data_IF_843513922030
#
_entry.id   IF_843513922030
#
_cell.length_a   1.000
_cell.length_b   1.000
_cell.length_c   1.000
_cell.angle_alpha   90.00
_cell.angle_beta   90.00
_cell.angle_gamma   90.00
#
_symmetry.space_group_name_H-M   'P 1'
#
loop_
_entity.id
_entity.type
_entity.pdbx_description
1 polymer ?
#
# COMPACT_ATOMS: atom_id res chain seq x y z
N UNK A 1 16.76 -8.77 78.11
CA UNK A 1 15.86 -9.73 78.15
C UNK A 1 14.77 -9.38 77.36
N UNK A 2 14.90 -10.68 76.08
CA UNK A 2 13.00 -10.85 75.77
C UNK A 2 12.45 -12.07 75.76
N UNK A 3 10.82 -11.90 76.24
CA UNK A 3 10.19 -12.66 75.58
C UNK A 3 8.70 -11.71 75.15
N UNK A 4 8.55 -12.18 73.62
CA UNK A 4 7.96 -13.39 72.61
C UNK A 4 6.42 -13.14 72.91
N UNK A 5 6.07 -13.10 71.52
CA UNK A 5 5.15 -13.48 70.75
C UNK A 5 3.45 -12.79 70.66
N UNK A 6 2.47 -12.95 69.50
CA UNK A 6 1.48 -13.79 69.07
C UNK A 6 0.64 -11.69 69.57
N UNK A 7 -0.28 -11.61 68.30
CA UNK A 7 -0.84 -12.28 67.13
C UNK A 7 -1.82 -11.20 66.93
N UNK A 8 -2.32 -11.43 65.57
CA UNK A 8 -3.43 -11.24 64.93
C UNK A 8 -4.35 -9.81 64.17
N UNK A 9 -4.06 -9.84 63.29
CA UNK A 9 -5.42 -8.79 62.51
C UNK A 9 -4.86 -7.33 62.46
N UNK A 10 -4.68 -6.98 61.09
CA UNK A 10 -5.07 -6.34 60.24
C UNK A 10 -4.66 -6.46 58.82
N UNK A 11 -5.02 -7.70 58.30
CA UNK A 11 -4.94 -8.46 57.23
C UNK A 11 -6.73 -7.87 56.09
N UNK A 12 -6.42 -6.64 55.81
CA UNK A 12 -7.75 -5.82 55.28
C UNK A 12 -7.21 -4.47 54.82
N UNK A 13 -6.17 -4.18 54.21
CA UNK A 13 -5.96 -2.79 53.39
C UNK A 13 -4.70 -2.92 52.07
N UNK A 14 -5.16 -4.12 51.34
CA UNK A 14 -4.12 -4.20 50.20
C UNK A 14 -4.61 -4.76 49.12
N UNK A 15 -5.83 -5.51 49.09
CA UNK A 15 -6.65 -5.89 47.64
C UNK A 15 -7.44 -4.93 46.82
N UNK A 16 -7.19 -3.65 47.60
CA UNK A 16 -8.81 -3.01 46.52
C UNK A 16 -8.01 -2.11 45.75
N UNK A 17 -6.54 -1.85 45.91
CA UNK A 17 -5.91 -0.63 44.99
C UNK A 17 -5.24 -1.28 43.25
N UNK A 18 -5.52 -2.44 43.07
CA UNK A 18 -4.55 -2.54 42.07
C UNK A 18 -5.19 -2.80 40.67
N UNK A 19 -6.59 -3.25 40.87
CA UNK A 19 -7.73 -3.51 40.03
C UNK A 19 -7.99 -2.59 39.23
N UNK A 20 -8.16 -1.09 39.50
CA UNK A 20 -8.57 0.07 39.01
C UNK A 20 -8.04 0.67 37.74
N UNK A 21 -6.68 0.45 37.49
CA UNK A 21 -5.40 1.02 36.79
C UNK A 21 -5.41 0.07 35.36
N UNK A 22 -5.91 -1.19 35.93
CA UNK A 22 -5.98 -2.13 33.45
C UNK A 22 -7.10 -1.42 33.10
N UNK A 23 -8.42 -1.17 33.50
CA UNK A 23 -8.82 -0.77 32.48
C UNK A 23 -9.39 0.07 32.08
N UNK A 24 -8.62 1.62 32.69
CA UNK A 24 -8.27 3.10 31.81
C UNK A 24 -7.24 3.00 31.21
N UNK A 25 -6.49 2.18 31.51
CA UNK A 25 -5.11 2.06 30.04
C UNK A 25 -5.71 1.33 28.67
N UNK A 26 -6.65 0.53 28.65
CA UNK A 26 -7.32 -0.06 27.97
C UNK A 26 -7.91 1.03 26.98
N UNK A 27 -8.87 1.32 28.20
CA UNK A 27 -9.39 2.72 27.02
C UNK A 27 -8.61 3.56 26.51
N UNK A 28 -7.61 3.95 26.21
CA UNK A 28 -7.07 4.44 25.86
C UNK A 28 -6.11 4.59 24.30
N UNK A 29 -6.14 2.99 24.43
CA UNK A 29 -5.46 2.55 23.22
C UNK A 29 -6.99 2.32 21.89
N UNK A 30 -8.52 1.80 22.30
CA UNK A 30 -9.21 1.89 21.63
C UNK A 30 -10.03 3.58 20.71
N UNK A 31 -9.62 4.39 21.48
CA UNK A 31 -9.61 5.48 20.83
C UNK A 31 -8.74 6.04 19.85
N UNK A 32 -7.60 5.56 20.08
CA UNK A 32 -6.24 6.08 19.06
C UNK A 32 -6.70 5.27 17.99
N UNK A 33 -7.50 3.99 17.50
CA UNK A 33 -7.49 3.26 16.44
C UNK A 33 -8.92 4.12 15.61
N UNK A 34 -9.52 4.91 16.28
CA UNK A 34 -10.71 5.26 15.36
C UNK A 34 -10.22 6.76 15.13
N UNK A 35 -9.17 7.23 14.86
CA UNK A 35 -8.54 8.44 14.40
C UNK A 35 -7.88 8.19 13.11
N UNK A 36 -8.01 6.93 12.57
CA UNK A 36 -7.65 7.24 10.89
C UNK A 36 -8.81 7.74 9.94
N UNK A 37 -8.17 8.66 9.93
CA UNK A 37 -8.65 9.72 8.68
C UNK A 37 -9.34 9.14 7.63
N UNK A 38 -10.96 8.74 8.25
CA UNK A 38 -12.18 8.76 7.39
C UNK A 38 -12.97 9.77 6.68
N UNK A 39 -11.82 10.94 7.28
CA UNK A 39 -12.18 12.28 6.01
C UNK A 39 -11.47 12.13 5.35
N UNK A 40 -11.57 10.84 4.66
CA UNK A 40 -10.08 10.92 2.96
C UNK A 40 -10.49 11.57 2.39
N UNK A 41 -9.74 12.80 2.07
CA UNK A 41 -10.27 13.94 0.87
C UNK A 41 -10.86 13.28 0.17
N UNK A 42 -12.08 13.73 -0.18
CA UNK A 42 -13.31 13.65 -1.28
C UNK A 42 -12.99 15.07 -1.70
N UNK A 43 -11.93 14.83 -3.03
CA UNK A 43 -11.80 16.14 -4.06
C UNK A 43 -12.93 16.42 -4.12
N UNK A 44 -13.48 17.88 -4.24
CA UNK A 44 -14.61 18.34 -4.45
C UNK A 44 -15.36 18.08 -5.91
N UNK A 45 -14.28 17.26 -7.03
CA UNK A 45 -15.12 16.79 -7.22
C UNK A 45 -15.49 15.36 -7.69
N UNK A 46 -15.66 14.59 -6.87
CA UNK A 46 -15.46 13.37 -6.29
C UNK A 46 -16.70 12.93 -5.41
N UNK A 47 -17.87 14.07 -4.96
CA UNK A 47 -18.73 14.02 -3.79
C UNK A 47 -19.83 12.85 -4.43
N UNK A 48 -20.46 12.09 -3.74
CA UNK A 48 -21.15 11.27 -4.19
C UNK A 48 -22.61 11.89 -4.42
N UNK A 49 -23.01 11.54 -5.35
CA UNK A 49 -24.11 12.12 -5.64
C UNK A 49 -23.92 13.50 -6.94
N UNK A 50 -22.92 13.97 -7.05
CA UNK A 50 -22.51 14.83 -8.15
C UNK A 50 -22.83 14.08 -9.71
N UNK A 51 -23.75 15.14 -10.16
CA UNK A 51 -24.04 15.14 -11.77
C UNK A 51 -23.16 16.10 -12.51
N UNK A 52 -22.21 15.62 -13.11
CA UNK A 52 -21.27 16.20 -14.44
C UNK A 52 -22.55 16.25 -15.54
N UNK A 53 -22.39 17.40 -16.56
CA UNK A 53 -22.83 17.57 -17.64
C UNK A 53 -21.88 18.48 -18.48
N UNK A 54 -21.66 17.67 -19.68
CA UNK A 54 -20.54 18.35 -20.19
C UNK A 54 -20.85 18.53 -21.98
N UNK A 55 -21.10 19.57 -22.12
CA UNK A 55 -21.77 19.91 -23.95
C UNK A 55 -20.71 19.69 -24.78
N UNK A 56 -20.79 19.18 -25.53
CA UNK A 56 -19.41 18.98 -26.62
C UNK A 56 -19.58 20.44 -27.01
N UNK A 57 -19.62 21.01 -27.05
CA UNK A 57 -19.70 23.09 -27.50
C UNK A 57 -18.67 23.62 -26.56
N UNK A 58 -18.45 23.23 -25.41
CA UNK A 58 -17.92 23.76 -24.62
C UNK A 58 -16.19 23.07 -24.55
N UNK A 59 -16.25 22.07 -25.20
CA UNK A 59 -14.82 21.07 -25.11
C UNK A 59 -14.21 22.32 -26.26
N UNK A 60 -12.96 22.25 -25.85
CA UNK A 60 -11.41 23.09 -26.63
C UNK A 60 -11.07 22.14 -27.98
N UNK A 61 -11.22 23.34 -29.13
CA UNK A 61 -11.01 22.50 -30.71
C UNK A 61 -10.20 21.38 -30.15
N UNK A 62 -10.12 20.13 -31.03
CA UNK A 62 -9.31 19.09 -31.27
C UNK A 62 -7.83 19.74 -32.02
N UNK A 63 -6.70 19.25 -31.23
CA UNK A 63 -5.47 20.18 -31.51
C UNK A 63 -5.17 21.40 -30.97
N UNK A 64 -5.84 21.77 -29.98
CA UNK A 64 -5.20 23.12 -29.29
C UNK A 64 -4.24 23.12 -28.63
N UNK A 65 -3.09 23.05 -29.29
CA UNK A 65 -1.95 23.12 -28.60
C UNK A 65 -0.58 22.30 -29.16
N UNK A 66 0.15 22.22 -28.75
CA UNK A 66 1.38 21.72 -29.28
C UNK A 66 1.24 20.22 -28.77
N UNK A 67 1.25 19.40 -29.32
CA UNK A 67 1.63 17.94 -29.20
C UNK A 67 2.58 17.03 -27.85
N UNK A 68 2.02 16.95 -26.81
CA UNK A 68 2.75 16.77 -25.85
C UNK A 68 3.08 15.31 -25.20
N UNK A 69 3.96 15.03 -25.22
CA UNK A 69 4.20 13.06 -25.27
C UNK A 69 5.09 12.98 -23.79
N UNK A 70 4.55 12.13 -22.93
CA UNK A 70 5.17 11.64 -22.10
C UNK A 70 5.62 10.44 -22.15
N UNK A 71 6.59 9.93 -22.77
CA UNK A 71 7.40 8.52 -22.73
C UNK A 71 8.04 8.35 -21.44
N UNK A 72 8.06 7.31 -21.46
CA UNK A 72 8.55 6.42 -20.28
C UNK A 72 10.40 7.16 -20.51
N UNK A 73 11.17 7.23 -19.39
CA UNK A 73 12.51 7.49 -19.54
C UNK A 73 12.92 5.43 -19.31
N UNK A 74 13.50 5.33 -20.68
CA UNK A 74 14.26 3.52 -20.54
C UNK A 74 15.57 3.73 -20.01
N UNK A 75 15.92 3.21 -18.89
CA UNK A 75 17.32 3.08 -18.41
C UNK A 75 18.05 2.14 -18.69
N UNK A 76 18.90 1.54 -18.78
CA UNK A 76 19.86 0.17 -18.84
C UNK A 76 19.32 -0.56 -17.76
N UNK A 77 19.45 -1.76 -18.11
CA UNK A 77 19.78 -2.78 -16.57
C UNK A 77 21.50 -2.68 -16.36
N UNK A 78 21.31 -2.11 -15.17
CA UNK A 78 23.43 -2.15 -14.64
C UNK A 78 23.34 -3.06 -13.23
N UNK A 79 22.41 -4.09 -13.09
CA UNK A 79 22.36 -5.06 -11.90
C UNK A 79 22.13 -4.22 -10.70
N UNK A 80 20.94 -3.43 -11.14
CA UNK A 80 20.51 -2.68 -9.76
C UNK A 80 19.57 -3.51 -9.29
N UNK A 81 19.29 -3.27 -7.94
CA UNK A 81 18.52 -4.37 -6.92
C UNK A 81 17.30 -3.77 -7.17
N UNK A 82 16.17 -5.25 -7.39
CA UNK A 82 14.75 -4.82 -7.64
C UNK A 82 14.14 -4.56 -6.29
N UNK A 83 13.07 -3.95 -6.22
CA UNK A 83 12.88 -3.31 -5.14
C UNK A 83 11.32 -4.87 -5.12
N UNK A 84 11.55 -5.79 -4.18
CA UNK A 84 10.60 -6.85 -4.34
C UNK A 84 9.77 -6.47 -2.78
N UNK A 85 8.18 -7.24 -2.18
CA UNK A 85 7.68 -7.26 -1.17
C UNK A 85 8.82 -8.02 -0.03
N UNK A 86 8.89 -8.21 0.86
CA UNK A 86 9.01 -8.74 2.37
C UNK A 86 9.15 -10.48 2.04
N UNK A 87 10.11 -11.54 2.16
CA UNK A 87 10.02 -12.93 1.99
C UNK A 87 10.01 -13.12 0.61
N UNK A 88 10.01 -12.34 -0.75
CA UNK A 88 10.49 -12.29 -1.71
C UNK A 88 12.03 -12.09 -2.55
N UNK A 89 12.25 -12.92 -3.41
CA UNK A 89 13.61 -12.54 -3.98
C UNK A 89 13.87 -12.52 -5.63
N UNK A 90 13.92 -11.75 -6.16
CA UNK A 90 14.08 -11.51 -7.55
C UNK A 90 15.59 -11.32 -8.59
N UNK A 91 16.01 -11.84 -9.20
CA UNK A 91 17.07 -11.79 -10.10
C UNK A 91 16.54 -11.93 -11.16
N UNK A 92 17.35 -11.19 -12.50
CA UNK A 92 17.47 -11.67 -14.12
C UNK A 92 17.17 -12.64 -14.19
N UNK A 93 16.31 -13.54 -15.59
CA UNK A 93 16.67 -14.81 -15.45
C UNK A 93 17.31 -14.57 -16.77
N UNK A 94 16.74 -13.06 -17.87
CA UNK A 94 17.58 -13.04 -19.19
C UNK A 94 17.45 -11.92 -19.03
N UNK A 95 18.58 -11.04 -20.27
CA UNK A 95 18.52 -9.54 -19.99
C UNK A 95 18.52 -9.42 -21.63
N UNK A 96 18.78 -8.24 -21.80
CA UNK A 96 19.13 -7.25 -23.23
C UNK A 96 18.03 -8.40 -24.38
N UNK A 97 16.53 -8.28 -23.93
CA UNK A 97 16.20 -8.94 -25.00
C UNK A 97 15.12 -7.62 -25.44
N UNK A 98 14.55 -7.49 -26.66
CA UNK A 98 13.98 -6.86 -27.67
C UNK A 98 12.45 -6.43 -27.34
N UNK A 99 11.66 -5.64 -27.11
CA UNK A 99 10.28 -5.45 -26.49
C UNK A 99 9.77 -6.59 -25.96
N UNK A 100 10.11 -7.53 -24.86
CA UNK A 100 9.51 -8.60 -24.33
C UNK A 100 8.26 -8.08 -23.71
N UNK A 101 7.37 -9.20 -23.79
CA UNK A 101 5.75 -9.26 -24.12
C UNK A 101 5.18 -10.28 -22.92
N UNK A 102 4.80 -11.29 -23.30
CA UNK A 102 4.02 -12.35 -23.15
C UNK A 102 5.11 -13.50 -23.12
N UNK A 103 5.50 -13.72 -21.85
CA UNK A 103 5.52 -15.39 -21.00
C UNK A 103 4.83 -16.32 -21.07
N UNK A 104 5.09 -17.75 -21.29
CA UNK A 104 4.64 -18.96 -21.68
C UNK A 104 5.80 -19.69 -20.61
N UNK A 105 4.92 -20.39 -19.53
CA UNK A 105 5.73 -21.68 -18.96
C UNK A 105 5.33 -22.98 -19.95
N UNK A 106 6.22 -23.54 -20.34
CA UNK A 106 5.51 -25.08 -20.88
C UNK A 106 5.70 -26.38 -20.09
N UNK A 107 4.89 -27.47 -20.01
CA UNK A 107 4.96 -28.23 -18.84
C UNK A 107 6.11 -28.89 -18.91
N UNK A 108 7.38 -28.70 -19.73
CA UNK A 108 8.57 -29.69 -19.39
C UNK A 108 9.62 -28.58 -18.60
N UNK A 109 8.63 -27.43 -18.22
CA UNK A 109 9.10 -26.20 -17.10
C UNK A 109 10.31 -25.19 -18.48
N UNK A 110 10.31 -25.58 -19.80
CA UNK A 110 10.46 -24.27 -20.62
C UNK A 110 10.09 -22.70 -20.75
N UNK A 111 10.79 -21.88 -21.03
CA UNK A 111 10.08 -20.84 -21.04
C UNK A 111 10.37 -20.00 -22.12
N UNK A 112 9.05 -19.79 -22.93
CA UNK A 112 8.63 -19.09 -24.16
C UNK A 112 8.55 -17.63 -23.98
N UNK A 113 9.57 -16.46 -24.59
CA UNK A 113 8.92 -15.28 -24.42
C UNK A 113 8.79 -14.58 -25.47
N UNK A 114 7.63 -13.84 -25.56
CA UNK A 114 7.28 -13.25 -26.98
C UNK A 114 8.35 -11.71 -27.25
N UNK A 115 8.95 -11.40 -28.43
CA UNK A 115 9.71 -10.51 -28.46
C UNK A 115 8.89 -9.48 -29.38
N UNK A 116 7.40 -8.54 -29.37
CA UNK A 116 6.96 -7.90 -30.47
C UNK A 116 7.91 -6.98 -31.23
N UNK A 117 7.80 -6.61 -32.00
CA UNK A 117 8.75 -6.04 -33.27
C UNK A 117 7.55 -4.80 -33.16
N UNK A 118 7.63 -3.31 -33.63
CA UNK A 118 6.32 -2.42 -34.36
C UNK A 118 5.77 -2.79 -35.78
N UNK A 119 4.69 -3.17 -35.95
CA UNK A 119 4.43 -3.34 -37.34
C UNK A 119 3.16 -2.14 -37.10
N UNK A 120 3.19 -1.17 -38.26
CA UNK A 120 2.59 -0.30 -38.85
C UNK A 120 1.05 -0.94 -38.95
N UNK A 121 -0.24 -0.78 -38.42
CA UNK A 121 -1.80 -1.01 -38.68
C UNK A 121 -1.98 0.47 -39.24
N UNK A 122 -1.81 0.37 -40.93
CA UNK A 122 -2.34 0.88 -41.68
C UNK A 122 -4.02 0.44 -42.31
N UNK A 123 -5.00 1.33 -42.06
CA UNK A 123 -6.07 1.06 -42.60
C UNK A 123 -6.34 1.10 -44.46
#
# INVERSE_FOLDING_TARGET
MKPIRSLLMLTAMSVAALGVTAAIAQQKSDQKRKQGSAEQIISPDQEMGKRFQIDPTDLPRPRTGPIVSNRPLTVPYTDQTLNVPEGFTAAPFVTNLEHPRRLLVLPNGDVIVAEQRVGHLTL
#
